data_IF_635995520079
#
_entry.id   IF_635995520079
#
_cell.length_a   1.000
_cell.length_b   1.000
_cell.length_c   1.000
_cell.angle_alpha   90.00
_cell.angle_beta   90.00
_cell.angle_gamma   90.00
#
_symmetry.space_group_name_H-M   'P 1'
#
loop_
_entity.id
_entity.type
_entity.pdbx_description
1 polymer ?
#
# COMPACT_ATOMS: atom_id res chain seq x y z
N UNK A 1 22.93 4.22 -32.01
CA UNK A 1 22.49 4.51 -30.52
C UNK A 1 23.79 4.40 -29.99
N UNK A 2 24.49 5.03 -29.07
CA UNK A 2 26.11 4.76 -28.77
C UNK A 2 26.28 4.42 -27.60
N UNK A 3 26.10 3.19 -27.24
CA UNK A 3 26.71 2.82 -25.98
C UNK A 3 28.04 3.77 -25.67
N UNK A 4 27.86 4.56 -24.59
CA UNK A 4 29.07 5.48 -24.43
C UNK A 4 30.30 4.60 -23.96
N UNK A 5 31.24 5.11 -24.14
CA UNK A 5 32.74 4.75 -24.13
C UNK A 5 32.84 4.51 -22.40
N UNK A 6 31.95 4.90 -21.48
CA UNK A 6 32.03 4.57 -19.61
C UNK A 6 31.14 2.83 -19.86
N UNK A 7 30.25 2.50 -21.30
CA UNK A 7 29.43 1.88 -20.41
C UNK A 7 29.84 0.25 -21.42
N UNK A 8 31.17 0.59 -21.95
CA UNK A 8 31.55 -0.74 -22.73
C UNK A 8 32.50 -1.82 -21.83
N UNK A 9 33.11 -1.04 -20.61
CA UNK A 9 34.10 -1.55 -19.90
C UNK A 9 33.30 -2.55 -18.55
N UNK A 10 32.02 -1.98 -18.28
CA UNK A 10 31.43 -2.48 -17.32
C UNK A 10 30.09 -3.58 -17.99
N UNK A 11 30.19 -3.43 -18.78
CA UNK A 11 29.04 -4.11 -19.88
C UNK A 11 30.40 -5.68 -19.97
N UNK A 12 31.49 -5.52 -20.35
CA UNK A 12 32.35 -6.18 -20.20
C UNK A 12 33.21 -6.94 -18.97
N UNK A 13 32.70 -6.22 -18.26
CA UNK A 13 32.99 -6.88 -16.86
C UNK A 13 31.77 -7.81 -16.01
N UNK A 14 30.39 -7.30 -16.22
CA UNK A 14 29.29 -8.02 -16.39
C UNK A 14 29.81 -9.53 -17.18
N UNK A 15 30.09 -9.56 -18.10
CA UNK A 15 30.08 -10.08 -19.46
C UNK A 15 31.35 -11.45 -19.00
N UNK A 16 32.55 -10.74 -18.35
CA UNK A 16 33.72 -12.01 -17.46
C UNK A 16 33.14 -12.11 -16.60
N UNK A 17 31.57 -11.16 -15.77
CA UNK A 17 31.45 -11.98 -14.14
C UNK A 17 30.43 -12.61 -14.66
N UNK A 18 29.94 -12.74 -15.63
CA UNK A 18 28.31 -13.73 -15.77
C UNK A 18 28.96 -15.42 -16.40
N UNK A 19 30.20 -15.41 -16.45
CA UNK A 19 30.73 -16.80 -16.82
C UNK A 19 31.28 -17.52 -15.79
N UNK A 20 31.54 -16.44 -14.79
CA UNK A 20 31.92 -16.94 -13.41
C UNK A 20 30.79 -17.20 -12.33
N UNK A 21 30.04 -16.63 -12.19
CA UNK A 21 28.80 -16.06 -11.42
C UNK A 21 27.75 -14.69 -11.22
N UNK A 22 26.31 -15.98 -11.40
CA UNK A 22 25.46 -14.63 -11.65
C UNK A 22 25.13 -13.78 -10.45
N UNK A 23 26.20 -14.17 -9.40
CA UNK A 23 25.65 -13.29 -8.08
C UNK A 23 26.25 -12.12 -8.26
N UNK A 24 28.43 -11.81 -8.70
CA UNK A 24 28.81 -10.78 -9.05
C UNK A 24 27.76 -9.37 -10.03
N UNK A 25 27.25 -10.04 -11.03
CA UNK A 25 26.51 -9.54 -12.37
C UNK A 25 25.70 -8.40 -11.54
N UNK A 26 24.84 -9.17 -10.45
CA UNK A 26 23.43 -8.39 -9.61
C UNK A 26 23.85 -7.54 -8.62
N UNK A 27 24.99 -7.56 -7.86
CA UNK A 27 25.60 -6.26 -6.91
C UNK A 27 26.11 -5.61 -7.69
N UNK A 28 26.46 -5.18 -9.05
CA UNK A 28 26.74 -4.39 -9.85
C UNK A 28 25.94 -3.80 -10.65
N UNK A 29 24.73 -4.28 -11.36
CA UNK A 29 23.63 -3.93 -11.70
C UNK A 29 22.99 -2.84 -10.63
N UNK A 30 22.53 -3.18 -8.91
CA UNK A 30 22.30 -2.23 -8.72
C UNK A 30 22.50 -0.84 -8.48
N UNK A 31 24.06 -1.07 -8.18
CA UNK A 31 24.86 0.44 -8.79
C UNK A 31 25.06 0.92 -10.02
N UNK A 32 24.97 0.19 -10.70
CA UNK A 32 25.10 0.74 -12.25
C UNK A 32 23.54 1.39 -12.73
N UNK A 33 22.22 0.68 -12.24
CA UNK A 33 20.81 1.64 -12.59
C UNK A 33 20.94 2.64 -11.38
N UNK A 34 21.62 2.99 -10.73
CA UNK A 34 21.78 4.19 -9.29
C UNK A 34 22.81 5.19 -10.38
N UNK A 35 23.66 5.11 -10.92
CA UNK A 35 24.40 5.54 -11.77
C UNK A 35 24.29 6.47 -12.40
N UNK A 36 23.13 6.53 -13.53
CA UNK A 36 22.53 6.66 -14.39
C UNK A 36 21.36 7.88 -14.26
N UNK A 37 21.51 8.72 -14.78
CA UNK A 37 19.96 9.94 -14.51
C UNK A 37 18.98 9.14 -15.15
N UNK A 38 17.94 9.56 -14.57
CA UNK A 38 16.73 9.08 -15.00
C UNK A 38 16.38 9.82 -16.74
N UNK A 39 16.94 10.56 -16.66
CA UNK A 39 17.05 10.92 -18.27
C UNK A 39 17.71 9.88 -19.57
N UNK A 40 18.59 9.05 -19.16
CA UNK A 40 18.85 7.60 -19.95
C UNK A 40 18.24 6.41 -19.56
N UNK A 41 16.71 6.31 -19.97
CA UNK A 41 15.47 5.40 -19.62
C UNK A 41 16.00 4.01 -21.12
N UNK A 42 16.21 4.43 -22.00
CA UNK A 42 16.68 3.42 -23.05
C UNK A 42 17.85 2.43 -22.95
N UNK A 43 19.04 3.08 -22.72
CA UNK A 43 20.54 2.43 -21.95
C UNK A 43 19.89 1.37 -20.63
N UNK A 44 19.06 2.04 -19.90
CA UNK A 44 18.56 1.25 -18.47
C UNK A 44 17.79 0.08 -18.83
N UNK A 45 16.53 0.02 -20.02
CA UNK A 45 15.65 -1.15 -20.55
C UNK A 45 17.36 -2.25 -21.47
N UNK A 46 17.46 -1.79 -22.43
CA UNK A 46 18.54 -2.33 -22.66
C UNK A 46 19.81 -3.20 -21.56
N UNK A 47 20.30 -2.38 -20.70
CA UNK A 47 20.65 -3.00 -19.65
C UNK A 47 19.96 -4.51 -18.66
N UNK A 48 18.26 -4.37 -18.68
CA UNK A 48 17.22 -5.25 -17.82
C UNK A 48 17.17 -6.13 -18.77
N UNK A 49 17.45 -5.63 -20.18
CA UNK A 49 16.87 -6.88 -21.33
C UNK A 49 18.60 -7.79 -21.26
N UNK A 50 19.26 -7.36 -20.96
CA UNK A 50 20.57 -7.89 -21.24
C UNK A 50 21.00 -9.04 -20.23
N UNK A 51 20.49 -8.48 -18.51
CA UNK A 51 20.41 -8.95 -17.34
C UNK A 51 19.26 -10.42 -17.62
N UNK A 52 18.42 -10.38 -18.14
CA UNK A 52 17.38 -11.20 -18.10
C UNK A 52 17.46 -12.13 -18.92
N UNK A 53 18.38 -12.48 -19.87
CA UNK A 53 18.79 -13.23 -20.78
C UNK A 53 19.62 -14.05 -20.10
N UNK A 54 20.39 -13.95 -19.37
CA UNK A 54 21.77 -14.37 -18.96
C UNK A 54 21.31 -15.03 -17.10
N UNK A 55 19.94 -14.34 -16.92
CA UNK A 55 19.85 -15.05 -15.54
C UNK A 55 19.25 -16.04 -15.25
N UNK A 56 20.00 -17.12 -14.37
CA UNK A 56 19.82 -18.58 -13.96
C UNK A 56 19.55 -18.40 -12.46
N UNK A 57 17.94 -19.03 -12.13
CA UNK A 57 17.88 -19.12 -10.93
C UNK A 57 18.43 -19.76 -9.89
N UNK A 58 19.18 -20.80 -10.62
CA UNK A 58 19.80 -21.91 -9.40
C UNK A 58 20.94 -21.57 -8.79
N UNK A 59 21.52 -20.35 -8.76
CA UNK A 59 22.77 -19.72 -7.86
C UNK A 59 21.91 -19.72 -6.30
N UNK A 60 21.58 -20.63 -5.52
CA UNK A 60 21.35 -20.23 -4.27
C UNK A 60 22.19 -19.48 -2.99
N UNK A 61 23.53 -18.99 -3.58
CA UNK A 61 24.20 -18.27 -2.58
C UNK A 61 24.01 -16.69 -2.33
N UNK A 62 23.08 -15.97 -2.70
CA UNK A 62 23.06 -14.62 -2.77
C UNK A 62 22.62 -13.85 -1.65
N UNK A 63 21.81 -14.52 -0.47
CA UNK A 63 21.65 -14.30 0.94
C UNK A 63 23.11 -14.08 1.68
N UNK A 64 23.50 -14.93 1.63
CA UNK A 64 24.77 -15.13 2.48
C UNK A 64 25.59 -13.98 2.45
N UNK A 65 25.53 -13.05 1.46
CA UNK A 65 26.40 -11.49 1.18
C UNK A 65 25.77 -10.41 2.00
N UNK A 66 26.60 -9.24 2.19
CA UNK A 66 26.08 -7.75 2.92
C UNK A 66 25.14 -7.08 2.27
N UNK A 67 24.48 -6.70 2.38
CA UNK A 67 22.55 -6.45 1.60
C UNK A 67 22.70 -7.03 0.27
N UNK A 68 22.84 -8.72 0.25
CA UNK A 68 22.06 -8.86 -0.67
C UNK A 68 20.82 -9.24 -1.11
N UNK A 69 19.80 -9.51 -0.08
CA UNK A 69 18.73 -8.82 0.13
C UNK A 69 18.03 -7.65 -0.31
N UNK A 70 18.73 -6.82 -0.07
CA UNK A 70 18.22 -5.30 0.04
C UNK A 70 18.39 -5.14 -1.87
N UNK A 71 19.51 -5.87 -2.27
CA UNK A 71 19.36 -5.37 -3.50
C UNK A 71 18.67 -6.09 -4.69
N UNK A 72 18.28 -7.18 -4.27
CA UNK A 72 17.01 -8.04 -5.16
C UNK A 72 15.89 -7.27 -4.83
N UNK A 73 15.36 -7.00 -3.42
CA UNK A 73 14.44 -5.93 -3.92
C UNK A 73 13.88 -4.79 -4.66
N UNK A 74 15.74 -4.28 -4.88
CA UNK A 74 15.69 -3.08 -5.33
C UNK A 74 16.05 -3.27 -6.92
N UNK A 75 16.57 -4.39 -7.49
CA UNK A 75 16.23 -4.93 -8.71
C UNK A 75 14.88 -5.22 -9.15
N UNK A 76 13.77 -5.99 -8.44
CA UNK A 76 12.84 -6.29 -8.41
C UNK A 76 11.67 -5.42 -8.19
N UNK A 77 12.07 -4.22 -8.13
CA UNK A 77 11.42 -2.86 -7.91
C UNK A 77 11.59 -2.08 -9.13
N UNK A 78 12.38 -2.19 -9.70
CA UNK A 78 13.46 -1.48 -11.22
C UNK A 78 12.69 -2.49 -12.55
N UNK A 79 12.71 -3.56 -12.34
CA UNK A 79 11.87 -4.55 -13.33
C UNK A 79 10.61 -3.75 -13.31
N UNK A 80 10.12 -3.77 -12.18
CA UNK A 80 8.64 -3.32 -12.12
C UNK A 80 8.26 -1.75 -12.50
N UNK A 81 9.04 -1.05 -12.68
CA UNK A 81 8.83 0.26 -13.02
C UNK A 81 8.78 0.29 -14.51
N UNK A 82 9.59 -0.27 -14.93
CA UNK A 82 10.34 -0.57 -16.53
C UNK A 82 9.11 -1.69 -17.15
N UNK A 83 9.18 -2.52 -16.92
CA UNK A 83 8.26 -3.57 -17.46
C UNK A 83 7.52 -3.25 -18.48
N UNK A 84 6.38 -2.29 -18.40
CA UNK A 84 5.16 -1.52 -19.22
C UNK A 84 5.82 -1.20 -20.41
N UNK A 85 7.19 -0.47 -20.18
CA UNK A 85 7.85 0.25 -21.57
C UNK A 85 8.67 -0.81 -21.92
N UNK A 86 8.64 -2.16 -22.12
CA UNK A 86 9.27 -3.04 -22.34
C UNK A 86 8.79 -3.83 -23.48
N UNK A 87 9.44 -3.16 -25.17
CA UNK A 87 8.85 -4.23 -25.88
C UNK A 87 9.10 -5.49 -26.26
N UNK A 88 8.64 -6.09 -26.26
CA UNK A 88 8.84 -8.15 -25.69
C UNK A 88 9.56 -8.56 -24.64
N UNK A 89 8.56 -7.89 -23.70
CA UNK A 89 9.23 -8.60 -22.34
C UNK A 89 9.01 -9.73 -21.72
N UNK A 90 8.78 -11.02 -22.66
CA UNK A 90 8.63 -12.27 -22.23
C UNK A 90 10.26 -12.73 -21.29
N UNK A 91 11.20 -12.32 -21.46
CA UNK A 91 12.05 -12.46 -20.53
C UNK A 91 12.60 -12.29 -19.33
N UNK A 92 12.09 -10.81 -19.38
CA UNK A 92 12.37 -9.67 -18.17
C UNK A 92 10.98 -9.99 -17.31
N UNK A 93 10.02 -10.53 -17.95
CA UNK A 93 8.60 -10.95 -16.97
C UNK A 93 9.08 -12.59 -16.33
N UNK A 94 9.76 -12.99 -16.94
CA UNK A 94 9.92 -14.74 -16.29
C UNK A 94 11.05 -14.52 -14.68
N UNK A 95 12.15 -13.45 -15.39
CA UNK A 95 13.00 -13.14 -14.46
C UNK A 95 11.91 -12.27 -13.42
N UNK A 96 11.59 -11.64 -13.57
CA UNK A 96 10.23 -10.94 -12.69
C UNK A 96 9.53 -11.80 -11.63
N UNK A 97 8.82 -12.85 -12.09
CA UNK A 97 8.38 -14.01 -11.53
C UNK A 97 9.33 -14.83 -10.41
N UNK A 98 10.55 -15.06 -10.84
CA UNK A 98 11.27 -15.85 -10.17
C UNK A 98 12.07 -14.96 -9.10
N UNK A 99 12.25 -13.70 -9.09
CA UNK A 99 12.29 -12.95 -8.43
C UNK A 99 11.23 -12.54 -7.10
N UNK A 100 10.01 -12.64 -7.83
CA UNK A 100 9.17 -12.38 -6.79
C UNK A 100 9.04 -13.80 -5.62
N UNK A 101 8.71 -14.84 -6.61
CA UNK A 101 8.54 -16.27 -5.68
C UNK A 101 10.04 -16.45 -4.58
N UNK A 102 11.26 -15.76 -5.11
CA UNK A 102 12.28 -16.05 -4.48
C UNK A 102 12.14 -14.86 -3.20
N UNK A 103 11.70 -13.93 -3.14
CA UNK A 103 11.34 -12.93 -2.62
C UNK A 103 10.31 -13.39 -1.47
N UNK A 104 9.17 -13.59 -1.89
CA UNK A 104 7.79 -14.30 -1.22
C UNK A 104 8.27 -15.41 -0.33
N UNK A 105 9.44 -16.31 -0.94
CA UNK A 105 9.78 -17.26 0.45
C UNK A 105 10.99 -16.78 1.55
N UNK A 106 11.51 -15.54 1.02
CA UNK A 106 12.48 -14.76 2.25
C UNK A 106 11.44 -13.77 3.09
N UNK A 107 10.54 -12.68 2.57
CA UNK A 107 9.53 -12.65 3.21
C UNK A 107 8.01 -12.59 3.66
N UNK A 108 7.98 -13.84 4.27
CA UNK A 108 7.50 -14.85 4.78
C UNK A 108 6.67 -13.58 6.22
N UNK A 109 5.53 -13.82 6.95
CA UNK A 109 5.10 -13.13 8.01
C UNK A 109 6.32 -13.62 9.31
N UNK A 110 6.19 -14.94 9.26
CA UNK A 110 6.97 -15.54 10.52
C UNK A 110 8.86 -14.75 11.03
N UNK A 111 9.11 -14.03 9.41
CA UNK A 111 10.56 -13.53 9.46
C UNK A 111 10.05 -12.03 9.87
N UNK A 112 8.80 -11.44 9.91
CA UNK A 112 8.62 -10.16 9.71
C UNK A 112 8.37 -9.63 11.65
N UNK A 113 9.93 -9.06 12.06
CA UNK A 113 9.25 -8.23 13.66
C UNK A 113 8.08 -7.04 13.43
N UNK A 114 7.68 -7.40 14.83
CA UNK A 114 6.28 -5.66 14.79
C UNK A 114 6.56 -4.82 15.98
N UNK A 115 7.47 -3.52 15.35
CA UNK A 115 8.16 -2.58 16.30
C UNK A 115 6.68 -1.66 16.29
N UNK A 116 6.83 -0.72 17.92
CA UNK A 116 6.16 0.22 17.83
C UNK A 116 6.77 1.64 18.11
N UNK A 117 6.47 2.30 17.01
CA UNK A 117 6.69 3.74 16.32
C UNK A 117 7.01 4.64 17.33
N UNK A 118 7.63 5.26 18.27
CA UNK A 118 7.11 6.57 18.86
C UNK A 118 8.27 7.48 18.88
N UNK A 119 7.92 8.77 19.74
CA UNK A 119 8.76 9.93 19.18
C UNK A 119 10.38 10.14 20.44
N UNK A 120 10.36 9.10 20.77
CA UNK A 120 11.75 8.11 21.22
C UNK A 120 12.39 7.43 20.25
N UNK A 121 11.70 6.81 19.42
CA UNK A 121 12.31 5.78 19.02
C UNK A 121 13.81 6.74 18.10
N UNK A 122 14.66 6.10 17.32
CA UNK A 122 15.82 6.55 16.83
C UNK A 122 15.04 7.62 15.52
N UNK A 123 16.18 8.62 15.56
CA UNK A 123 15.57 9.36 14.31
C UNK A 123 15.63 8.97 12.85
N UNK A 124 16.29 8.08 12.76
CA UNK A 124 15.97 6.88 11.50
C UNK A 124 15.25 6.24 10.43
N UNK A 125 14.64 6.00 11.72
CA UNK A 125 13.12 4.92 11.70
C UNK A 125 11.96 6.24 11.61
N UNK A 126 12.04 7.23 12.40
CA UNK A 126 10.83 8.56 12.50
C UNK A 126 11.25 9.00 10.92
N UNK A 127 12.17 9.53 10.57
CA UNK A 127 12.33 9.68 9.25
C UNK A 127 12.41 9.09 8.02
N UNK A 128 12.18 7.66 7.96
CA UNK A 128 11.38 6.96 7.21
C UNK A 128 10.18 6.56 6.96
N UNK A 129 9.44 6.57 8.64
CA UNK A 129 8.04 6.67 8.46
C UNK A 129 7.36 8.37 7.27
N UNK A 130 8.21 9.26 8.21
CA UNK A 130 7.87 10.62 7.39
C UNK A 130 7.79 10.60 5.54
N UNK A 131 8.74 9.74 5.76
CA UNK A 131 9.80 9.61 4.07
C UNK A 131 8.23 8.59 3.25
N UNK A 132 8.16 8.04 3.81
CA UNK A 132 7.20 6.62 3.24
C UNK A 132 5.71 6.43 2.99
N UNK A 133 4.98 7.87 3.48
CA UNK A 133 3.50 7.57 4.44
C UNK A 133 2.72 8.11 3.21
N UNK A 134 2.25 7.17 2.41
CA UNK A 134 2.03 7.21 1.21
C UNK A 134 0.45 7.50 1.35
N UNK A 135 -0.35 7.57 2.32
CA UNK A 135 -2.25 7.77 2.52
C UNK A 135 -2.09 9.06 2.51
N UNK A 136 -1.83 9.78 3.71
CA UNK A 136 -1.06 10.85 4.23
C UNK A 136 -0.18 11.44 4.42
N UNK A 137 0.44 12.36 3.47
CA UNK A 137 1.84 13.32 3.29
C UNK A 137 1.68 14.02 5.04
N UNK A 138 2.79 13.41 5.43
CA UNK A 138 3.31 14.60 6.45
C UNK A 138 3.77 15.49 5.84
N UNK A 139 3.62 16.53 6.66
CA UNK A 139 4.18 17.84 5.70
C UNK A 139 5.24 18.35 6.56
N UNK A 140 5.45 18.16 7.93
CA UNK A 140 6.43 18.87 8.38
C UNK A 140 6.85 17.71 10.06
N UNK A 141 7.55 18.01 10.92
CA UNK A 141 8.35 17.36 12.08
C UNK A 141 7.02 17.34 13.34
N UNK A 142 6.65 18.49 13.38
CA UNK A 142 5.54 18.44 14.08
C UNK A 142 4.69 17.82 14.23
N UNK A 143 3.86 17.72 13.10
CA UNK A 143 2.95 16.42 12.38
C UNK A 143 2.86 15.26 12.53
N UNK A 144 4.23 14.46 12.45
CA UNK A 144 5.27 13.69 12.69
C UNK A 144 4.76 12.89 14.44
N UNK A 145 5.40 14.51 15.04
CA UNK A 145 5.34 14.36 16.72
C UNK A 145 3.89 14.05 17.18
N UNK A 146 2.75 14.56 16.14
CA UNK A 146 1.10 14.33 16.89
C UNK A 146 1.21 12.99 16.58
N UNK A 147 1.45 12.22 15.25
CA UNK A 147 1.35 10.94 14.84
C UNK A 147 2.19 10.28 15.48
N UNK A 148 2.73 10.32 16.86
CA UNK A 148 3.27 9.30 16.83
C UNK A 148 3.37 9.47 18.93
N UNK A 149 2.43 10.63 18.89
CA UNK A 149 2.37 10.62 20.40
C UNK A 149 0.67 10.34 20.91
N UNK A 150 0.22 10.53 22.23
CA UNK A 150 -0.92 10.65 22.67
C UNK A 150 -2.37 10.21 21.61
N UNK A 151 -2.83 9.11 22.13
CA UNK A 151 -4.19 8.82 21.23
C UNK A 151 -3.61 8.90 20.28
N UNK A 152 -2.17 8.10 19.72
CA UNK A 152 -1.85 7.23 17.90
C UNK A 152 -0.85 6.77 18.39
N UNK A 153 -1.01 5.36 17.26
CA UNK A 153 0.24 4.91 17.60
C UNK A 153 0.48 4.31 16.08
N UNK A 154 2.10 4.28 15.99
CA UNK A 154 2.72 3.86 14.97
C UNK A 154 3.21 2.44 14.81
N UNK A 155 2.84 1.50 14.02
CA UNK A 155 3.81 0.28 14.30
C UNK A 155 4.46 0.55 12.79
N UNK A 156 5.91 -0.81 12.46
CA UNK A 156 7.04 -1.12 11.66
C UNK A 156 7.06 -2.10 11.58
N UNK A 157 6.60 -2.49 10.11
CA UNK A 157 6.82 -4.08 9.84
C UNK A 157 8.77 -4.25 9.49
N UNK A 158 9.45 -4.69 10.12
CA UNK A 158 10.80 -4.89 10.14
C UNK A 158 11.17 -6.41 9.89
N UNK A 159 12.17 -6.39 8.79
CA UNK A 159 12.53 -7.55 8.43
C UNK A 159 14.37 -7.96 9.19
N UNK A 160 14.65 -8.72 10.01
CA UNK A 160 16.24 -8.54 10.03
C UNK A 160 17.66 -8.25 9.50
N UNK A 161 17.22 -9.00 7.78
CA UNK A 161 17.54 -8.58 6.82
C UNK A 161 17.78 -7.12 6.14
N UNK A 162 16.79 -6.68 6.87
CA UNK A 162 16.59 -5.05 6.42
C UNK A 162 16.11 -4.13 7.41
N UNK A 163 17.26 -3.99 8.64
CA UNK A 163 16.80 -3.65 10.28
C UNK A 163 16.12 -1.71 9.60
N UNK A 164 16.79 -1.26 8.86
CA UNK A 164 16.41 0.33 9.00
C UNK A 164 15.94 0.83 7.93
N UNK A 165 14.83 -0.41 6.90
CA UNK A 165 13.96 0.21 6.18
C UNK A 165 12.84 -0.87 6.30
N UNK A 166 12.13 -0.31 6.86
CA UNK A 166 10.49 -1.12 7.33
C UNK A 166 9.70 -0.65 6.53
N UNK A 167 9.26 -2.08 6.46
CA UNK A 167 8.52 -3.00 5.32
C UNK A 167 7.04 -1.94 5.22
N UNK A 168 6.47 -2.34 5.80
CA UNK A 168 5.01 -2.04 6.12
C UNK A 168 4.95 -0.89 7.41
N UNK A 169 4.05 0.21 7.25
CA UNK A 169 4.09 1.13 8.32
C UNK A 169 2.53 1.21 8.84
N UNK A 170 2.01 1.33 9.85
CA UNK A 170 0.72 1.54 10.18
C UNK A 170 0.95 2.33 11.30
N UNK A 171 -0.51 3.13 11.01
CA UNK A 171 -0.70 4.44 11.54
C UNK A 171 -2.41 4.01 12.06
N UNK A 172 -2.20 4.09 13.39
CA UNK A 172 -3.56 3.63 14.26
C UNK A 172 -3.95 4.72 15.16
N UNK A 173 -4.80 5.69 15.23
CA UNK A 173 -5.88 6.32 15.98
C UNK A 173 -6.83 5.52 17.28
N UNK A 174 -6.52 5.85 18.48
CA UNK A 174 -7.66 5.66 19.56
C UNK A 174 -8.54 6.77 19.42
N UNK A 175 -9.86 6.17 19.54
CA UNK A 175 -10.77 7.01 19.83
C UNK A 175 -11.78 6.18 20.60
N UNK A 176 -12.64 6.37 20.91
CA UNK A 176 -14.48 6.17 21.35
C UNK A 176 -15.21 5.68 20.64
N UNK A 177 -15.45 5.71 19.25
CA UNK A 177 -15.76 5.06 18.43
C UNK A 177 -15.25 4.91 17.08
N UNK A 178 -16.01 3.98 16.04
CA UNK A 178 -15.40 3.91 14.77
C UNK A 178 -15.58 5.28 14.05
N UNK A 179 -14.57 5.96 13.83
CA UNK A 179 -14.67 6.82 12.85
C UNK A 179 -15.37 7.07 11.51
N UNK A 180 -16.21 7.86 11.01
CA UNK A 180 -16.59 7.81 9.50
C UNK A 180 -15.61 8.92 8.41
N UNK A 181 -14.81 9.89 9.15
CA UNK A 181 -14.23 10.68 8.67
C UNK A 181 -12.56 10.94 8.78
N UNK A 182 -12.11 10.83 8.00
CA UNK A 182 -10.63 11.29 8.39
C UNK A 182 -9.91 12.12 9.06
N UNK A 183 -10.45 13.84 8.64
CA UNK A 183 -10.51 14.85 9.04
C UNK A 183 -11.15 14.89 10.97
N UNK A 184 -11.39 13.88 10.62
CA UNK A 184 -11.87 14.32 12.94
C UNK A 184 -10.45 12.93 13.12
N UNK A 185 -9.91 12.28 12.50
CA UNK A 185 -8.97 11.45 13.18
C UNK A 185 -7.80 12.61 13.07
N UNK A 186 -7.62 12.91 11.76
CA UNK A 186 -5.91 14.20 11.27
C UNK A 186 -6.44 15.68 12.55
N UNK A 187 -7.26 16.32 12.89
CA UNK A 187 -7.41 17.40 13.80
C UNK A 187 -7.96 16.89 14.99
N UNK A 188 -8.15 16.17 15.39
CA UNK A 188 -8.05 16.43 17.17
C UNK A 188 -7.45 16.95 18.02
N UNK A 189 -5.66 17.14 17.54
CA UNK A 189 -4.71 17.79 17.75
C UNK A 189 -4.36 18.67 16.71
N UNK A 190 -5.11 19.85 16.45
CA UNK A 190 -5.10 20.44 15.74
C UNK A 190 -3.91 21.81 16.05
N UNK A 191 -4.13 22.42 17.12
CA UNK A 191 -3.27 23.61 18.06
C UNK A 191 -2.31 22.97 19.29
N UNK A 192 -1.06 23.19 18.79
CA UNK A 192 0.36 23.15 19.40
C UNK A 192 -0.26 24.55 20.92
N UNK A 193 -1.34 25.04 20.58
CA UNK A 193 -1.68 25.95 21.85
C UNK A 193 -2.93 25.33 22.53
N UNK A 194 -3.54 23.97 22.23
CA UNK A 194 -4.56 23.26 22.93
C UNK A 194 -3.74 22.40 23.78
N UNK A 195 -2.74 22.56 23.60
CA UNK A 195 -1.87 21.48 24.41
C UNK A 195 -2.13 21.62 25.83
N UNK A 196 -3.49 21.48 26.74
CA UNK A 196 -3.57 21.56 27.88
C UNK A 196 -2.65 20.66 28.62
N UNK A 197 -2.59 19.95 29.34
CA UNK A 197 -1.67 19.24 30.10
C UNK A 197 -2.69 17.78 30.48
N UNK A 198 -3.88 18.05 30.09
CA UNK A 198 -4.86 17.25 29.71
C UNK A 198 -4.62 16.28 28.30
N UNK A 199 -3.79 16.30 27.24
CA UNK A 199 -3.46 16.22 26.17
C UNK A 199 -2.24 15.20 26.16
N UNK A 200 -1.37 15.33 27.09
CA UNK A 200 -0.24 14.40 27.57
C UNK A 200 -0.50 13.22 27.80
N UNK A 201 -1.99 13.13 28.97
CA UNK A 201 -1.94 11.78 29.71
C UNK A 201 -3.44 11.41 28.64
N UNK A 202 -3.03 9.82 28.26
CA UNK A 202 -4.29 9.26 27.69
C UNK A 202 -5.59 9.36 28.99
N UNK A 203 -6.59 9.69 28.54
CA UNK A 203 -7.87 9.11 29.34
C UNK A 203 -8.27 7.60 28.78
N UNK A 204 -8.26 6.36 29.43
CA UNK A 204 -8.61 5.20 28.98
C UNK A 204 -10.30 5.57 28.81
N UNK A 205 -10.91 6.25 29.43
CA UNK A 205 -12.62 6.37 28.91
C UNK A 205 -12.63 6.78 27.75
N UNK A 206 -11.77 7.76 26.49
CA UNK A 206 -11.61 7.84 25.39
C UNK A 206 -11.00 7.00 24.50
N UNK A 207 -10.78 5.69 25.15
CA UNK A 207 -10.34 4.35 24.34
C UNK A 207 -10.92 3.41 24.07
N UNK A 208 -11.50 2.99 23.19
CA UNK A 208 -12.42 2.14 22.92
C UNK A 208 -12.44 1.16 21.58
N UNK A 209 -12.33 1.85 20.51
CA UNK A 209 -11.91 1.45 19.27
C UNK A 209 -10.37 2.02 18.49
N UNK A 210 -9.73 1.37 18.13
CA UNK A 210 -8.76 1.47 17.54
C UNK A 210 -8.75 1.24 16.05
N UNK A 211 -8.55 2.62 14.66
CA UNK A 211 -8.84 2.90 13.56
C UNK A 211 -7.87 2.69 13.04
N UNK A 212 -6.68 2.28 12.17
CA UNK A 212 -6.13 1.81 11.26
C UNK A 212 -6.40 3.07 10.20
N UNK A 213 -5.84 4.15 9.77
CA UNK A 213 -6.49 5.54 8.77
C UNK A 213 -5.31 5.37 7.86
N UNK A 214 -3.78 5.00 8.23
CA UNK A 214 -3.08 4.86 7.10
C UNK A 214 -2.40 2.95 7.31
N UNK A 215 -1.66 2.93 5.98
CA UNK A 215 -1.29 1.75 6.16
C UNK A 215 -0.46 1.43 4.48
N UNK A 216 1.09 1.94 4.54
CA UNK A 216 2.01 2.14 3.93
C UNK A 216 3.18 0.44 3.92
N UNK A 217 2.99 0.13 1.97
CA UNK A 217 4.07 -0.57 1.77
C UNK A 217 5.34 0.10 1.37
N UNK A 218 6.15 0.00 2.07
CA UNK A 218 7.36 1.10 1.55
C UNK A 218 8.28 0.84 0.73
N UNK A 219 8.35 -0.63 0.41
CA UNK A 219 9.03 -1.25 -0.90
C UNK A 219 8.59 -1.43 -1.71
N UNK A 220 8.63 -1.10 -2.81
CA UNK A 220 8.01 -0.88 -4.22
C UNK A 220 8.35 -2.77 -4.76
N UNK A 221 9.75 -2.84 -4.54
CA UNK A 221 10.10 -4.10 -5.05
C UNK A 221 9.55 -5.29 -3.85
N UNK A 222 8.59 -5.08 -3.21
CA UNK A 222 7.54 -6.04 -2.45
C UNK A 222 6.27 -6.25 -3.02
N UNK A 223 5.71 -5.28 -4.22
CA UNK A 223 5.17 -5.40 -4.39
C UNK A 223 4.41 -6.81 -5.28
N UNK A 224 3.32 -7.19 -5.05
CA UNK A 224 2.68 -8.57 -5.27
C UNK A 224 3.38 -9.74 -4.51
N UNK A 225 4.18 -9.14 -3.30
CA UNK A 225 4.34 -10.15 -2.38
C UNK A 225 3.76 -10.03 -1.59
N UNK A 226 2.84 -11.08 -1.19
CA UNK A 226 2.12 -11.21 -0.01
C UNK A 226 3.18 -11.30 1.58
N UNK A 227 3.72 -9.77 2.05
CA UNK A 227 3.95 -9.87 3.08
C UNK A 227 3.07 -10.95 4.48
N UNK A 228 2.52 -11.41 3.72
CA UNK A 228 1.28 -12.36 4.81
C UNK A 228 0.18 -12.31 5.23
N UNK A 229 -1.01 -12.94 5.45
CA UNK A 229 -2.14 -12.93 6.18
C UNK A 229 -1.50 -12.34 7.70
N UNK A 230 -2.40 -11.66 8.22
CA UNK A 230 -2.09 -11.21 9.81
C UNK A 230 -1.20 -10.30 9.94
N UNK A 231 -0.98 -9.50 9.33
CA UNK A 231 -0.24 -8.33 9.99
C UNK A 231 -0.83 -7.17 10.70
N UNK A 232 -2.09 -7.25 10.13
CA UNK A 232 -3.01 -6.59 11.06
C UNK A 232 -3.64 -7.05 12.47
N UNK A 233 -3.95 -8.59 12.63
CA UNK A 233 -3.83 -9.19 14.35
C UNK A 233 -2.77 -9.16 14.87
N UNK A 234 -1.66 -9.09 14.50
CA UNK A 234 -0.20 -8.66 15.22
C UNK A 234 -0.25 -7.49 15.72
N UNK A 235 -0.49 -6.54 15.10
CA UNK A 235 -0.60 -4.99 15.61
C UNK A 235 -1.99 -4.99 16.41
N UNK A 236 -3.07 -5.55 16.40
CA UNK A 236 -4.34 -5.62 17.41
C UNK A 236 -3.99 -6.38 18.55
N UNK A 237 -2.75 -7.55 18.65
CA UNK A 237 -2.87 -8.17 20.00
C UNK A 237 -1.60 -7.13 20.55
N UNK A 238 -0.50 -6.36 20.01
CA UNK A 238 -0.30 -5.87 20.78
C UNK A 238 -0.81 -4.32 21.16
N UNK A 239 -1.82 -3.98 20.32
CA UNK A 239 -2.97 -2.75 21.13
C UNK A 239 -3.54 -3.15 22.28
N UNK A 240 -4.24 -4.86 21.92
CA UNK A 240 -4.99 -4.92 23.24
C UNK A 240 -4.19 -5.56 24.47
N UNK A 241 -2.68 -5.83 24.21
CA UNK A 241 -1.88 -6.28 25.03
C UNK A 241 -1.37 -4.48 25.94
N UNK A 242 -1.86 -3.58 25.07
CA UNK A 242 -1.05 -1.84 25.92
C UNK A 242 -2.75 -1.49 26.43
N UNK A 243 -3.59 -1.77 25.75
CA UNK A 243 -4.99 -1.23 26.26
C UNK A 243 -6.14 -2.39 26.19
N UNK A 244 -6.01 -2.72 27.01
CA UNK A 244 -6.87 -4.28 27.14
C UNK A 244 -8.40 -3.99 26.96
N UNK A 245 -9.20 -2.57 27.48
CA UNK A 245 -10.48 -1.94 27.07
C UNK A 245 -10.73 -1.80 25.58
N UNK A 246 -9.63 -1.46 24.71
CA UNK A 246 -9.98 -2.07 23.36
C UNK A 246 -10.86 -2.95 22.81
N UNK A 247 -12.20 -2.46 22.33
CA UNK A 247 -12.84 -3.86 22.05
C UNK A 247 -13.23 -3.86 20.15
N UNK A 248 -12.71 -2.23 19.78
CA UNK A 248 -13.33 -2.50 18.23
C UNK A 248 -11.73 -1.88 17.75
N UNK A 249 -11.64 -2.96 16.36
CA UNK A 249 -10.63 -2.65 15.95
C UNK A 249 -11.47 -2.57 14.00
N UNK A 250 -10.74 -0.97 13.56
CA UNK A 250 -11.24 -0.78 12.16
C UNK A 250 -10.17 -0.23 11.34
N UNK A 251 -10.32 -0.62 9.60
CA UNK A 251 -9.72 0.47 9.34
C UNK A 251 -10.35 1.70 8.87
N UNK A 252 -10.33 3.00 8.63
CA UNK A 252 -10.79 4.15 7.46
C UNK A 252 -9.73 4.17 6.24
N UNK A 253 -10.15 3.28 5.49
CA UNK A 253 -9.02 3.22 4.44
C UNK A 253 -10.08 4.15 2.89
N UNK A 254 -9.02 4.26 1.73
CA UNK A 254 -9.39 4.67 0.86
C UNK A 254 -9.80 3.71 -0.20
N UNK A 255 -10.27 4.36 -1.12
CA UNK A 255 -11.30 3.39 -2.63
C UNK A 255 -10.36 3.66 -3.68
N UNK A 256 -8.72 3.52 -3.80
CA UNK A 256 -8.16 4.60 -4.91
C UNK A 256 -8.93 4.17 -6.32
N UNK A 257 -9.49 3.09 -6.69
CA UNK A 257 -9.54 2.60 -7.92
C UNK A 257 -10.82 3.00 -8.39
N UNK A 258 -11.46 3.39 -7.30
CA UNK A 258 -13.59 3.31 -7.83
C UNK A 258 -14.23 4.59 -8.55
N UNK A 259 -13.23 5.88 -8.65
CA UNK A 259 -14.04 6.53 -9.73
C UNK A 259 -13.32 6.14 -11.20
N UNK A 260 -11.95 5.58 -10.98
CA UNK A 260 -11.58 5.03 -12.92
C UNK A 260 -12.63 3.72 -13.22
N UNK A 261 -13.06 3.07 -12.09
CA UNK A 261 -13.51 2.06 -12.76
C UNK A 261 -15.05 2.73 -13.20
N UNK A 262 -15.68 3.44 -11.99
CA UNK A 262 -17.02 3.63 -12.57
C UNK A 262 -17.26 4.82 -14.14
N UNK A 263 -15.50 5.47 -14.36
CA UNK A 263 -15.83 6.45 -15.27
C UNK A 263 -15.64 5.03 -16.64
N UNK A 264 -15.12 3.85 -16.28
CA UNK A 264 -14.94 2.98 -17.24
C UNK A 264 -16.31 2.63 -17.56
N UNK A 265 -17.14 1.95 -16.66
CA UNK A 265 -18.05 1.27 -16.72
C UNK A 265 -18.96 2.09 -17.65
N UNK A 266 -19.24 3.31 -17.32
CA UNK A 266 -20.25 4.42 -17.96
C UNK A 266 -19.95 5.20 -19.40
N UNK A 267 -18.31 4.60 -19.92
CA UNK A 267 -18.11 4.56 -21.38
C UNK A 267 -18.72 2.92 -21.86
N UNK A 268 -17.96 2.27 -20.66
CA UNK A 268 -18.84 0.37 -21.88
C UNK A 268 -20.20 0.66 -21.86
N UNK A 269 -20.85 0.40 -23.32
CA UNK A 269 -22.27 0.17 -23.61
C UNK A 269 -22.08 -1.33 -23.08
N UNK A 270 -21.90 -2.24 -22.82
CA UNK A 270 -21.96 -3.69 -22.56
C UNK A 270 -22.02 -3.86 -21.04
N UNK A 271 -22.20 -3.14 -19.99
CA UNK A 271 -22.65 -3.65 -18.44
C UNK A 271 -23.67 -3.48 -18.11
N UNK A 272 -24.56 -4.13 -17.91
CA UNK A 272 -26.16 -4.08 -17.15
C UNK A 272 -26.81 -3.60 -15.43
N UNK A 273 -25.56 -2.91 -14.94
CA UNK A 273 -25.68 -2.46 -13.50
C UNK A 273 -25.98 -0.96 -13.57
N UNK A 274 -25.76 -0.13 -14.53
CA UNK A 274 -25.92 1.52 -15.04
C UNK A 274 -27.22 1.46 -15.68
N UNK A 275 -28.51 1.90 -16.00
CA UNK A 275 -29.06 1.61 -16.77
C UNK A 275 -29.02 3.07 -17.41
N UNK A 276 -29.31 3.24 -19.12
CA UNK A 276 -29.35 4.63 -19.53
C UNK A 276 -29.52 5.72 -19.33
N UNK A 277 -30.41 5.95 -18.19
CA UNK A 277 -31.09 7.25 -17.40
C UNK A 277 -29.89 7.59 -16.53
N UNK A 278 -29.41 6.50 -15.94
CA UNK A 278 -27.86 6.70 -14.79
C UNK A 278 -27.14 7.12 -15.21
N UNK A 279 -26.89 6.53 -16.54
CA UNK A 279 -25.53 7.16 -17.19
C UNK A 279 -25.62 8.76 -18.38
N UNK A 280 -26.34 8.94 -18.37
CA UNK A 280 -26.83 10.26 -18.99
C UNK A 280 -26.70 11.13 -18.36
N UNK A 281 -27.10 10.82 -16.73
CA UNK A 281 -27.09 11.90 -15.72
C UNK A 281 -25.90 11.84 -15.43
N UNK A 282 -25.04 10.81 -14.92
CA UNK A 282 -23.37 11.06 -14.91
C UNK A 282 -22.70 11.92 -15.61
N UNK A 283 -23.06 11.49 -16.90
CA UNK A 283 -22.24 12.67 -17.97
C UNK A 283 -22.64 14.09 -18.01
N UNK A 284 -24.39 14.19 -17.57
CA UNK A 284 -24.48 15.26 -17.05
C UNK A 284 -23.65 16.44 -16.22
N UNK A 285 -23.27 15.24 -14.74
CA UNK A 285 -23.50 15.74 -13.89
C UNK A 285 -21.68 16.43 -13.94
N UNK A 286 -21.03 15.21 -14.72
CA UNK A 286 -19.42 15.19 -14.50
C UNK A 286 -18.84 16.00 -15.68
N UNK A 287 -19.54 16.54 -16.39
CA UNK A 287 -19.48 17.85 -17.54
C UNK A 287 -19.51 19.02 -16.75
N UNK A 288 -19.99 19.41 -15.32
CA UNK A 288 -19.58 20.67 -14.80
C UNK A 288 -18.64 20.03 -13.47
N UNK A 289 -17.38 21.15 -13.18
CA UNK A 289 -16.42 20.76 -12.70
C UNK A 289 -16.46 21.05 -10.86
N UNK A 290 -18.00 21.60 -10.68
CA UNK A 290 -18.19 22.39 -9.40
C UNK A 290 -19.32 21.69 -8.97
N UNK A 291 -19.97 20.74 -9.52
CA UNK A 291 -20.92 19.42 -9.22
C UNK A 291 -21.04 19.46 -7.64
N UNK A 292 -19.61 19.14 -7.43
CA UNK A 292 -19.48 18.65 -5.95
C UNK A 292 -19.76 19.96 -4.62
N UNK A 293 -19.58 21.10 -4.77
CA UNK A 293 -20.00 22.17 -4.11
C UNK A 293 -21.76 22.55 -3.87
N UNK A 294 -22.77 21.58 -4.87
CA UNK A 294 -23.92 21.85 -4.43
C UNK A 294 -24.45 20.47 -3.50
N UNK A 295 -24.79 20.81 -2.36
CA UNK A 295 -24.98 19.93 -1.73
C UNK A 295 -26.87 19.15 -2.07
N UNK A 296 -27.84 20.35 -2.91
CA UNK A 296 -28.48 19.39 -3.19
C UNK A 296 -28.11 17.86 -4.25
N UNK A 297 -27.20 18.58 -4.73
CA UNK A 297 -26.80 17.45 -6.35
C UNK A 297 -26.16 16.12 -5.45
N UNK A 298 -24.96 16.81 -4.21
CA UNK A 298 -25.02 15.60 -3.01
C UNK A 298 -25.77 14.43 -2.83
N UNK A 299 -26.46 15.41 -1.98
CA UNK A 299 -27.61 14.34 -1.86
C UNK A 299 -28.08 13.45 -2.24
N UNK A 300 -29.01 13.91 -3.99
CA UNK A 300 -29.14 12.78 -4.97
C UNK A 300 -28.22 11.83 -5.35
N UNK A 301 -27.02 12.53 -5.30
CA UNK A 301 -26.28 11.34 -5.88
C UNK A 301 -25.64 10.08 -4.87
N UNK A 302 -25.58 10.83 -3.56
CA UNK A 302 -25.12 9.77 -2.79
C UNK A 302 -26.02 8.31 -2.45
N UNK A 303 -27.16 8.40 -3.00
CA UNK A 303 -27.74 6.60 -2.89
C UNK A 303 -27.06 5.87 -4.19
N UNK A 304 -27.06 6.63 -4.85
CA UNK A 304 -26.46 5.82 -6.79
C UNK A 304 -24.94 5.59 -6.25
N UNK A 305 -24.26 6.27 -5.90
CA UNK A 305 -22.81 6.30 -6.06
C UNK A 305 -22.35 5.27 -4.55
N UNK A 306 -23.20 5.42 -3.21
CA UNK A 306 -23.26 4.13 -2.43
C UNK A 306 -23.20 2.99 -2.62
N UNK A 307 -24.48 2.85 -3.64
CA UNK A 307 -24.95 1.73 -4.08
C UNK A 307 -23.89 0.92 -5.41
N UNK A 308 -23.30 1.89 -5.60
CA UNK A 308 -22.26 1.11 -7.16
C UNK A 308 -20.94 1.29 -6.43
N UNK A 309 -20.93 1.75 -5.08
CA UNK A 309 -19.69 1.68 -4.38
C UNK A 309 -19.53 0.44 -3.74
N UNK A 310 -20.51 -0.23 -2.86
CA UNK A 310 -21.10 -0.94 -2.30
C UNK A 310 -20.68 -2.47 -3.56
N UNK A 311 -21.06 -2.44 -4.59
CA UNK A 311 -20.83 -3.68 -5.67
C UNK A 311 -19.89 -3.53 -6.12
N UNK A 312 -18.81 -2.08 -6.34
CA UNK A 312 -17.71 -2.65 -6.62
C UNK A 312 -16.69 -3.19 -5.73
N UNK A 313 -16.90 -2.74 -4.55
CA UNK A 313 -15.86 -3.48 -3.40
C UNK A 313 -16.76 -4.80 -3.45
N UNK A 314 -17.33 -5.34 -3.52
CA UNK A 314 -18.46 -6.52 -2.68
C UNK A 314 -18.16 -7.59 -4.25
N UNK A 315 -18.57 -7.02 -5.77
CA UNK A 315 -18.83 -7.81 -6.63
C UNK A 315 -18.08 -7.79 -7.87
N UNK A 316 -17.33 -6.81 -7.95
CA UNK A 316 -16.37 -6.17 -8.89
C UNK A 316 -14.68 -7.05 -8.57
N UNK A 317 -14.76 -7.66 -9.42
CA UNK A 317 -13.15 -8.77 -9.04
C UNK A 317 -12.10 -8.83 -9.97
N UNK A 318 -11.11 -9.33 -10.25
CA UNK A 318 -9.73 -8.86 -10.88
C UNK A 318 -9.97 -9.97 -12.00
N UNK A 319 -9.63 -9.66 -13.45
CA UNK A 319 -10.42 -10.72 -14.14
C UNK A 319 -9.09 -12.35 -14.16
N UNK A 320 -8.05 -12.04 -13.98
CA UNK A 320 -6.91 -13.44 -13.56
C UNK A 320 -6.89 -13.97 -12.58
N UNK A 321 -7.39 -13.62 -11.40
CA UNK A 321 -7.42 -13.83 -9.90
C UNK A 321 -9.00 -14.45 -9.13
N UNK A 322 -9.85 -13.25 -9.83
CA UNK A 322 -11.56 -13.54 -9.09
C UNK A 322 -11.02 -13.15 -7.70
N UNK A 323 -10.21 -13.07 -6.82
CA UNK A 323 -10.12 -11.40 -6.05
C UNK A 323 -10.35 -9.99 -5.97
N UNK A 324 -11.01 -9.33 -5.58
CA UNK A 324 -11.36 -8.10 -5.24
C UNK A 324 -10.50 -6.90 -6.15
N UNK A 325 -11.24 -6.65 -7.23
CA UNK A 325 -10.53 -5.75 -8.01
C UNK A 325 -10.28 -4.23 -7.30
N UNK A 326 -10.13 -3.66 -6.03
CA UNK A 326 -9.78 -2.33 -4.97
C UNK A 326 -8.83 -3.23 -4.60
N UNK A 327 -7.50 -2.57 -4.71
CA UNK A 327 -6.35 -3.21 -4.07
C UNK A 327 -6.32 -2.81 -2.21
N UNK A 328 -7.27 -2.46 -2.16
CA UNK A 328 -7.38 -2.11 -0.54
C UNK A 328 -7.95 -2.89 -0.21
N UNK A 329 -9.36 -2.90 -0.24
CA UNK A 329 -10.10 -4.12 -0.27
C UNK A 329 -9.70 -5.20 -0.50
N UNK A 330 -8.80 -5.91 -1.08
CA UNK A 330 -8.21 -6.94 -1.33
C UNK A 330 -7.29 -7.19 -0.31
N UNK A 331 -6.28 -6.00 -0.04
CA UNK A 331 -5.46 -6.16 1.26
C UNK A 331 -6.36 -7.08 2.78
N UNK A 332 -7.64 -5.76 3.17
CA UNK A 332 -8.05 -5.91 4.02
C UNK A 332 -8.72 -7.40 4.73
N UNK A 333 -9.36 -7.74 2.69
CA UNK A 333 -10.31 -8.96 3.21
C UNK A 333 -9.41 -10.48 3.15
N UNK A 334 -8.31 -9.96 2.65
CA UNK A 334 -6.50 -11.14 2.69
C UNK A 334 -6.60 -11.31 4.58
N UNK A 335 -6.51 -10.38 4.86
CA UNK A 335 -6.30 -9.64 6.57
C UNK A 335 -7.65 -10.44 7.42
N UNK A 336 -8.65 -10.48 6.93
CA UNK A 336 -10.35 -11.43 7.21
C UNK A 336 -10.63 -9.88 8.27
N UNK A 337 -10.64 -9.24 7.23
CA UNK A 337 -11.20 -7.81 7.70
C UNK A 337 -12.69 -8.21 6.82
N UNK A 338 -14.21 -7.61 7.55
CA UNK A 338 -14.85 -7.07 7.39
C UNK A 338 -15.65 -5.74 6.26
N UNK A 339 -15.91 -5.65 5.41
CA UNK A 339 -16.34 -4.50 4.61
C UNK A 339 -17.59 -4.28 5.19
N UNK A 340 -17.98 -3.37 6.19
CA UNK A 340 -18.51 -3.20 7.74
C UNK A 340 -19.26 -2.19 7.06
N UNK A 341 -18.84 -0.79 6.77
CA UNK A 341 -19.27 0.33 6.31
C UNK A 341 -18.77 1.35 5.28
N UNK A 342 -19.69 2.08 4.34
CA UNK A 342 -19.29 2.83 3.34
C UNK A 342 -19.48 4.10 4.21
N UNK A 343 -18.74 5.20 4.25
CA UNK A 343 -18.38 6.64 4.68
C UNK A 343 -18.48 7.51 3.71
N UNK A 344 -19.56 8.12 3.32
CA UNK A 344 -20.03 9.08 2.69
C UNK A 344 -19.08 10.65 2.48
N UNK A 345 -18.76 11.41 1.92
CA UNK A 345 -18.28 12.43 2.43
C UNK A 345 -16.96 12.27 2.96
N UNK A 346 -15.91 11.05 3.78
CA UNK A 346 -15.08 11.07 4.26
C UNK A 346 -14.04 11.25 3.92
N UNK A 347 -13.45 11.71 3.05
CA UNK A 347 -12.10 12.11 2.76
C UNK A 347 -12.49 13.54 1.55
N UNK A 348 -12.52 15.10 1.73
CA UNK A 348 -13.05 15.77 1.34
C UNK A 348 -11.34 16.47 0.61
N UNK A 349 -10.45 15.87 0.68
CA UNK A 349 -9.18 16.43 0.03
C UNK A 349 -9.59 16.11 -1.46
N UNK A 350 -8.18 17.08 -2.02
CA UNK A 350 -8.96 16.56 -3.54
C UNK A 350 -8.05 15.13 -3.76
N UNK A 351 -7.45 14.26 -3.42
CA UNK A 351 -7.19 13.35 -3.76
C UNK A 351 -8.11 12.17 -3.17
N UNK A 352 -9.39 12.76 -2.28
CA UNK A 352 -9.98 11.27 -1.72
C UNK A 352 -11.70 12.29 -2.71
N UNK A 353 -11.56 13.45 -4.06
CA UNK A 353 -12.54 13.67 -4.52
C UNK A 353 -12.00 12.31 -5.81
N UNK A 354 -10.86 12.59 -6.31
CA UNK A 354 -9.95 12.11 -7.50
C UNK A 354 -10.11 10.40 -7.35
N UNK A 355 -10.19 9.74 -6.59
CA UNK A 355 -9.65 8.58 -6.22
C UNK A 355 -11.18 7.92 -5.84
N UNK A 356 -12.15 8.29 -5.35
CA UNK A 356 -13.69 7.80 -4.69
C UNK A 356 -14.78 8.77 -4.49
N UNK A 357 -14.18 9.68 -5.27
CA UNK A 357 -15.52 10.94 -5.28
C UNK A 357 -16.09 10.95 -3.81
N UNK A 358 -14.85 10.87 -2.37
CA UNK A 358 -14.78 11.93 -1.58
C UNK A 358 -15.16 10.11 -0.45
N UNK A 359 -15.54 9.26 -1.17
CA UNK A 359 -16.08 7.95 -0.30
C UNK A 359 -14.78 7.31 0.29
N UNK A 360 -15.08 6.59 1.72
CA UNK A 360 -14.15 5.68 2.12
C UNK A 360 -14.54 4.47 2.71
N UNK A 361 -13.80 3.59 3.10
CA UNK A 361 -14.86 2.49 3.80
C UNK A 361 -14.06 1.91 4.73
N UNK A 362 -15.15 1.54 6.13
CA UNK A 362 -14.09 0.84 7.35
C UNK A 362 -14.31 -0.35 6.40
N UNK A 363 -12.95 -1.58 6.75
CA UNK A 363 -13.14 -2.57 6.89
C UNK A 363 -13.03 -2.95 8.43
N UNK A 364 -14.01 -3.72 9.10
CA UNK A 364 -13.98 -4.18 10.47
C UNK A 364 -13.45 -5.34 10.73
N UNK A 365 -12.12 -5.86 11.98
CA UNK A 365 -11.00 -6.37 11.91
C UNK A 365 -12.66 -6.99 13.98
N UNK A 366 -12.93 -8.13 13.82
CA UNK A 366 -13.24 -8.96 14.79
C UNK A 366 -12.78 -9.81 15.90
N UNK A 367 -12.93 -10.92 16.36
CA UNK A 367 -12.35 -11.48 17.24
C UNK A 367 -11.15 -12.67 16.14
N UNK A 368 -10.32 -13.16 16.71
CA UNK A 368 -9.13 -13.86 16.30
C UNK A 368 -9.81 -14.95 15.11
N UNK A 369 -10.61 -15.66 16.02
CA UNK A 369 -11.48 -16.73 14.88
C UNK A 369 -12.17 -16.48 13.56
N UNK A 370 -12.77 -15.56 13.88
CA UNK A 370 -13.12 -14.04 12.62
C UNK A 370 -12.31 -13.74 11.74
N UNK A 371 -11.01 -13.15 12.20
CA UNK A 371 -10.23 -13.23 11.46
C UNK A 371 -10.15 -14.23 10.39
N UNK A 372 -9.35 -15.33 11.03
CA UNK A 372 -8.75 -16.58 10.69
C UNK A 372 -9.43 -17.15 9.75
N UNK A 373 -11.05 -17.38 9.74
CA UNK A 373 -11.97 -18.00 9.42
C UNK A 373 -12.81 -16.87 8.02
N UNK A 374 -12.57 -15.62 8.37
CA UNK A 374 -12.68 -15.20 6.82
C UNK A 374 -11.07 -14.93 6.12
N UNK A 375 -10.40 -14.79 6.32
CA UNK A 375 -9.42 -14.71 5.60
C UNK A 375 -9.32 -16.09 5.04
N UNK A 376 -9.05 -17.03 5.95
CA UNK A 376 -9.37 -18.58 4.74
C UNK A 376 -10.50 -18.67 3.62
N UNK A 377 -11.99 -18.33 3.76
CA UNK A 377 -12.93 -17.90 3.30
C UNK A 377 -12.69 -16.77 2.17
N UNK A 378 -12.10 -16.29 1.98
CA UNK A 378 -11.92 -15.16 0.66
C UNK A 378 -10.76 -15.72 -0.06
N UNK A 379 -9.34 -16.09 0.74
CA UNK A 379 -8.53 -17.11 0.12
C UNK A 379 -8.76 -18.15 -0.90
N UNK A 380 -9.88 -19.20 0.08
CA UNK A 380 -9.25 -20.43 -0.72
C UNK A 380 -11.06 -20.17 -1.80
N UNK A 381 -11.76 -19.63 -1.50
CA UNK A 381 -13.37 -19.31 -2.15
C UNK A 381 -13.77 -17.73 -2.61
N UNK A 382 -12.79 -16.94 -2.78
CA UNK A 382 -12.81 -15.63 -2.66
C UNK A 382 -14.28 -14.61 -2.20
N UNK A 383 -14.58 -15.01 -1.49
CA UNK A 383 -16.12 -15.18 -0.58
C UNK A 383 -15.91 -13.74 0.21
N UNK A 384 -16.42 -12.63 0.29
CA UNK A 384 -16.63 -11.19 0.49
C UNK A 384 -17.61 -11.03 1.95
#
# INVERSE_FOLDING_TARGET
>A
MTITKTVRPLLEEIFYLGARSSILVFKNVGKLLKQYDESDKQNRIAILKRIAKTYHPQEENFPSQPDGVHSLVHLHAYILKFLPEIESPAYVERMSESLRDLLATWFTTGLLQVERVTWQSPCEIAQRVSEYEAVHRIRYWADLKRRLGPYRRCFAYIHHMMPNDPLVILHAGLVDNISNSIQTILNRVKSVSDVTEEILHEDPSLINSAIFYSISSTQPGLRGIELGNALIKRCVLQLQAEHPELEKFSSLSPIPDFRKWLMEELHSSSTSIISSEIRSWFHSLFSTSTWHLDETVLDEIRPVLMRLCAYYLTQVKHSKTGYARDPVANFHLHNGAVVWRLNWLADRSERGWKQSLSMMVNYRYYSFDRIDRNSIDYIGKQKI
#
